data_IF_740107930732
#
_entry.id   IF_740107930732
#
_cell.length_a   1.000
_cell.length_b   1.000
_cell.length_c   1.000
_cell.angle_alpha   90.00
_cell.angle_beta   90.00
_cell.angle_gamma   90.00
#
_symmetry.space_group_name_H-M   'P 1'
#
loop_
_entity.id
_entity.type
_entity.pdbx_description
1 polymer ?
#
# COMPACT_ATOMS: atom_id res chain seq x y z
N UNK A 1 13.85 17.84 9.80
CA UNK A 1 14.40 17.53 8.27
C UNK A 1 12.73 16.82 7.61
N UNK A 2 12.27 17.81 6.45
CA UNK A 2 11.46 17.01 4.99
C UNK A 2 12.44 16.34 4.37
N UNK A 3 11.65 15.20 4.06
CA UNK A 3 12.30 13.78 2.94
C UNK A 3 11.14 13.65 1.96
N UNK A 4 11.55 13.87 0.99
CA UNK A 4 10.52 13.64 -0.47
C UNK A 4 10.20 11.98 -0.41
N UNK A 5 9.12 12.08 -0.38
CA UNK A 5 8.31 10.79 -0.23
C UNK A 5 7.36 10.64 -1.88
N UNK A 6 6.84 9.68 -2.32
CA UNK A 6 6.32 9.20 -3.70
C UNK A 6 5.08 8.12 -2.94
N UNK A 7 3.73 8.37 -2.99
CA UNK A 7 2.77 7.28 -2.68
C UNK A 7 2.27 7.02 -4.15
N UNK A 8 2.04 5.89 -4.16
CA UNK A 8 1.48 5.19 -5.80
C UNK A 8 1.12 3.63 -5.18
N UNK A 9 -0.30 3.79 -5.98
CA UNK A 9 -1.67 3.23 -5.94
C UNK A 9 -2.47 3.10 -6.79
N UNK A 10 -3.87 2.06 -6.55
CA UNK A 10 -4.95 1.73 -7.00
C UNK A 10 -5.55 1.50 -5.88
N UNK A 11 -6.64 2.35 -5.56
CA UNK A 11 -7.37 1.43 -4.01
C UNK A 11 -8.79 1.16 -5.23
N UNK A 12 -9.77 0.08 -4.75
CA UNK A 12 -11.02 -0.08 -5.29
C UNK A 12 -11.65 0.04 -4.30
N UNK A 13 -12.76 1.31 -4.68
CA UNK A 13 -13.83 0.99 -3.45
C UNK A 13 -14.93 0.45 -3.71
N UNK A 14 -15.80 -0.18 -2.95
CA UNK A 14 -17.25 -0.29 -3.02
C UNK A 14 -18.34 0.86 -3.38
N UNK A 15 -19.27 0.08 -4.00
CA UNK A 15 -20.19 0.44 -4.77
C UNK A 15 -21.06 1.95 -3.73
N UNK A 16 -21.24 3.42 -4.32
CA UNK A 16 -22.03 3.81 -4.01
C UNK A 16 -20.77 4.83 -3.15
N UNK A 17 -19.61 4.50 -2.97
CA UNK A 17 -18.48 5.50 -2.24
C UNK A 17 -18.57 6.93 -2.72
N UNK A 18 -18.76 7.86 -2.29
CA UNK A 18 -18.76 9.15 -2.35
C UNK A 18 -17.70 9.95 -2.29
N UNK A 19 -16.95 11.21 -2.88
CA UNK A 19 -15.93 11.75 -2.66
C UNK A 19 -15.41 12.11 -1.43
N UNK A 20 -16.99 12.83 -0.50
CA UNK A 20 -17.12 13.66 0.73
C UNK A 20 -16.60 12.32 1.37
N UNK A 21 -17.25 10.92 1.31
CA UNK A 21 -16.81 10.20 2.27
C UNK A 21 -15.36 9.76 2.12
N UNK A 22 -14.53 9.61 1.03
CA UNK A 22 -13.64 9.60 1.00
C UNK A 22 -12.50 10.64 1.15
N UNK A 23 -12.73 11.53 1.02
CA UNK A 23 -12.03 13.52 1.90
C UNK A 23 -11.99 13.14 3.26
N UNK A 24 -12.89 12.31 3.83
CA UNK A 24 -13.50 12.35 5.31
C UNK A 24 -12.34 11.25 5.80
N UNK A 25 -12.22 10.19 5.03
CA UNK A 25 -11.57 9.04 5.46
C UNK A 25 -10.36 9.45 5.16
N UNK A 26 -9.91 10.30 4.70
CA UNK A 26 -8.52 10.71 4.34
C UNK A 26 -8.24 12.15 5.11
N UNK A 27 -9.05 12.24 5.89
CA UNK A 27 -8.50 13.44 7.07
C UNK A 27 -6.94 13.80 7.30
N UNK A 28 -7.01 12.20 8.16
CA UNK A 28 -5.15 12.00 8.59
C UNK A 28 -4.19 12.63 7.54
N UNK A 29 -4.40 12.00 6.36
CA UNK A 29 -3.49 12.47 5.29
C UNK A 29 -3.56 14.04 5.13
N UNK A 30 -5.00 14.23 5.03
CA UNK A 30 -5.33 15.76 4.07
C UNK A 30 -4.75 17.14 5.23
N UNK A 31 -5.18 16.77 6.61
CA UNK A 31 -5.14 17.17 7.51
C UNK A 31 -3.10 17.88 7.96
N UNK A 32 -2.44 16.85 7.61
CA UNK A 32 -1.32 16.31 7.50
C UNK A 32 -0.68 17.55 6.73
N UNK A 33 -1.23 17.61 5.18
CA UNK A 33 -0.66 18.73 4.44
C UNK A 33 -1.37 19.89 4.18
N UNK A 34 -1.98 20.13 5.62
CA UNK A 34 -3.02 21.64 5.92
C UNK A 34 -4.04 21.60 4.63
N UNK A 35 -4.72 20.68 4.32
CA UNK A 35 -5.41 20.99 3.20
C UNK A 35 -6.82 20.69 3.36
N UNK A 36 -8.29 20.89 2.77
CA UNK A 36 -9.31 20.08 3.02
C UNK A 36 -9.80 19.10 2.11
N UNK A 37 -9.36 18.94 0.86
CA UNK A 37 -9.74 18.36 0.01
C UNK A 37 -8.95 17.35 -1.03
N UNK A 38 -9.08 16.46 -1.64
CA UNK A 38 -7.75 15.73 -2.24
C UNK A 38 -7.42 16.62 -3.27
N UNK A 39 -8.12 17.51 -4.06
CA UNK A 39 -8.21 18.22 -5.06
C UNK A 39 -6.89 19.48 -4.82
N UNK A 40 -7.08 19.72 -3.52
CA UNK A 40 -5.65 20.75 -2.97
C UNK A 40 -4.48 20.17 -2.44
N UNK A 41 -4.38 18.82 -2.52
CA UNK A 41 -3.08 18.04 -2.30
C UNK A 41 -2.73 17.74 -3.50
N UNK A 42 -1.65 19.09 -4.13
CA UNK A 42 -1.46 18.64 -5.05
C UNK A 42 -0.18 18.05 -5.23
N UNK A 43 0.82 17.37 -6.48
CA UNK A 43 1.62 16.23 -5.98
C UNK A 43 3.39 17.63 -6.41
N UNK A 44 4.31 17.59 -5.58
CA UNK A 44 4.88 18.19 -6.55
C UNK A 44 5.70 18.16 -7.47
N UNK A 45 5.34 16.93 -8.16
CA UNK A 45 5.96 16.91 -9.69
C UNK A 45 4.43 16.89 -10.27
N UNK A 46 5.42 17.65 -11.56
CA UNK A 46 3.84 18.09 -11.67
C UNK A 46 3.39 17.37 -13.14
N UNK A 47 3.73 16.12 -13.32
CA UNK A 47 3.54 15.58 -14.51
C UNK A 47 2.36 14.21 -13.78
N UNK A 48 2.79 14.11 -12.61
CA UNK A 48 1.51 13.15 -11.64
C UNK A 48 0.40 13.86 -11.72
N UNK A 49 -0.48 12.98 -11.64
CA UNK A 49 -1.86 12.86 -11.54
C UNK A 49 -2.46 13.34 -10.22
N UNK A 50 -1.60 13.23 -9.04
CA UNK A 50 -2.06 13.54 -7.57
C UNK A 50 -3.09 12.46 -7.41
N UNK A 51 -4.12 12.73 -5.94
CA UNK A 51 -4.79 12.10 -5.45
C UNK A 51 -5.86 12.29 -6.41
N UNK A 52 -6.69 11.12 -7.35
CA UNK A 52 -8.15 11.13 -7.90
C UNK A 52 -8.62 10.21 -7.57
N UNK A 53 -9.94 10.59 -7.53
CA UNK A 53 -11.13 9.58 -7.78
C UNK A 53 -12.25 9.76 -8.31
N UNK A 54 -12.48 8.38 -9.38
CA UNK A 54 -13.15 8.04 -10.17
C UNK A 54 -14.05 7.63 -9.79
N UNK A 55 -15.30 7.98 -10.00
CA UNK A 55 -16.78 7.32 -9.29
C UNK A 55 -17.06 6.22 -10.02
N UNK A 56 -16.54 6.23 -11.40
CA UNK A 56 -17.41 5.07 -12.48
C UNK A 56 -16.67 3.80 -11.94
N UNK A 57 -15.10 4.52 -12.42
CA UNK A 57 -14.41 2.82 -12.21
C UNK A 57 -14.27 2.83 -10.68
N UNK A 58 -14.87 3.38 -9.87
CA UNK A 58 -14.54 2.99 -8.57
C UNK A 58 -13.37 3.07 -8.08
N UNK A 59 -12.65 4.24 -8.32
CA UNK A 59 -10.94 3.92 -7.89
C UNK A 59 -10.54 5.08 -7.63
N UNK A 60 -9.59 5.27 -6.37
CA UNK A 60 -8.53 6.17 -5.89
C UNK A 60 -7.65 5.76 -6.46
N UNK A 61 -7.14 6.62 -7.27
CA UNK A 61 -5.98 6.50 -7.88
C UNK A 61 -5.11 7.55 -7.45
N UNK A 62 -4.08 6.98 -7.07
CA UNK A 62 -2.69 7.72 -6.12
C UNK A 62 -1.51 8.05 -6.91
N UNK A 63 -0.93 8.69 -7.24
CA UNK A 63 0.63 9.46 -7.78
C UNK A 63 1.15 10.23 -7.45
N UNK A 64 1.88 10.38 -6.23
CA UNK A 64 1.53 11.92 -5.22
C UNK A 64 3.11 12.08 -4.74
N UNK A 65 3.63 12.79 -4.94
CA UNK A 65 5.13 13.23 -4.11
C UNK A 65 5.03 14.37 -3.34
N UNK A 66 5.69 14.35 -2.28
CA UNK A 66 5.54 15.76 -1.38
C UNK A 66 6.87 15.59 -0.26
N UNK A 67 7.10 16.27 -0.10
CA UNK A 67 8.18 16.70 0.77
C UNK A 67 7.16 16.23 2.69
N UNK A 68 8.04 15.55 3.29
CA UNK A 68 7.27 14.98 4.61
C UNK A 68 8.23 15.24 5.65
N UNK A 69 7.64 15.21 6.71
CA UNK A 69 8.34 14.82 8.35
C UNK A 69 8.07 13.88 8.58
N UNK A 70 8.43 13.34 9.96
CA UNK A 70 8.32 12.11 10.91
C UNK A 70 7.04 11.72 11.15
N UNK A 71 6.13 12.14 11.09
CA UNK A 71 4.87 11.88 11.47
C UNK A 71 3.68 11.28 10.34
N UNK A 72 4.03 11.58 9.06
CA UNK A 72 3.48 11.37 7.88
C UNK A 72 3.20 9.70 7.57
N UNK A 73 4.49 8.68 7.67
CA UNK A 73 3.60 7.16 7.69
C UNK A 73 2.74 6.88 8.32
N UNK A 74 2.70 7.29 9.94
CA UNK A 74 1.59 7.28 10.45
C UNK A 74 -0.07 8.19 10.13
N UNK A 75 0.22 8.89 9.26
CA UNK A 75 -0.95 9.79 8.97
C UNK A 75 -1.24 9.30 7.97
N UNK A 76 -0.47 8.89 6.75
CA UNK A 76 -0.69 8.24 6.11
C UNK A 76 -1.75 6.45 6.29
N UNK A 77 -0.65 5.89 7.06
CA UNK A 77 -1.19 4.65 7.86
C UNK A 77 -2.86 4.55 8.25
N UNK A 78 -3.43 5.72 9.09
CA UNK A 78 -4.23 6.18 9.86
C UNK A 78 -5.24 6.50 8.79
N UNK A 79 -5.01 7.23 7.84
CA UNK A 79 -6.14 7.59 6.51
C UNK A 79 -6.24 6.22 5.46
N UNK A 80 -5.11 5.52 5.47
CA UNK A 80 -5.82 3.94 4.70
C UNK A 80 -6.23 3.17 5.35
N UNK A 81 -6.47 3.09 6.69
CA UNK A 81 -7.38 2.16 7.76
C UNK A 81 -8.39 2.93 7.50
N UNK A 82 -8.83 3.99 7.57
CA UNK A 82 -10.52 4.61 7.35
C UNK A 82 -10.54 4.53 5.90
N UNK A 83 -10.01 4.68 5.14
CA UNK A 83 -10.13 4.45 3.48
C UNK A 83 -10.52 2.64 3.42
N UNK A 84 -9.78 2.08 3.99
CA UNK A 84 -10.02 0.02 4.08
C UNK A 84 -11.79 0.07 4.45
N UNK A 85 -12.55 0.61 4.84
CA UNK A 85 -13.86 0.49 5.50
C UNK A 85 -14.66 0.99 4.84
N UNK A 86 -14.26 1.74 2.85
CA UNK A 86 -14.91 2.21 2.17
C UNK A 86 -14.52 0.95 1.15
N UNK A 87 -13.67 0.24 0.74
CA UNK A 87 -13.19 -0.54 -0.04
C UNK A 87 -13.91 -2.21 -0.16
N UNK A 88 -14.08 -2.41 -1.45
CA UNK A 88 -14.62 -3.95 -1.96
C UNK A 88 -13.55 -5.02 -1.80
N UNK A 89 -12.63 -4.45 -2.52
CA UNK A 89 -11.52 -5.73 -2.86
C UNK A 89 -9.96 -4.98 -1.91
N UNK A 90 -9.20 -5.83 -1.42
CA UNK A 90 -7.68 -5.26 -0.97
C UNK A 90 -7.03 -4.78 -1.77
N UNK A 91 -5.81 -4.01 -1.66
CA UNK A 91 -5.06 -2.91 -2.35
C UNK A 91 -3.82 -3.07 -2.21
N UNK A 92 -2.52 -3.13 -2.71
CA UNK A 92 -1.70 -2.63 -2.86
C UNK A 92 -1.39 -0.97 -2.36
N UNK A 93 -0.73 -0.43 -2.03
CA UNK A 93 0.15 1.15 -2.15
C UNK A 93 1.03 1.34 -1.94
N UNK A 94 2.38 1.14 -2.41
CA UNK A 94 3.64 1.66 -2.68
C UNK A 94 3.92 2.72 -2.14
N UNK A 95 4.95 2.98 -1.09
CA UNK A 95 5.80 4.06 -0.76
C UNK A 95 7.22 4.51 -0.48
N UNK A 96 7.41 5.14 -1.04
CA UNK A 96 9.10 5.19 -1.39
C UNK A 96 9.45 6.52 -0.54
N UNK A 97 10.40 6.96 -0.03
CA UNK A 97 11.25 7.62 0.78
C UNK A 97 12.84 8.15 -0.05
N UNK A 98 12.47 8.93 0.03
CA UNK A 98 14.07 9.47 -1.07
C UNK A 98 14.96 10.40 0.58
N UNK A 99 15.60 9.64 1.31
CA UNK A 99 16.46 10.41 1.74
C UNK A 99 17.81 11.21 1.40
N UNK A 100 18.38 12.46 1.90
CA UNK A 100 19.47 12.96 0.76
C UNK A 100 20.57 11.93 1.24
N UNK A 101 20.91 11.27 2.20
CA UNK A 101 21.89 10.88 2.78
C UNK A 101 22.40 9.28 2.71
N UNK A 102 21.15 8.92 2.10
CA UNK A 102 21.48 7.38 1.86
C UNK A 102 20.23 6.54 0.65
N UNK A 103 20.24 5.14 0.63
CA UNK A 103 19.21 4.25 0.25
C UNK A 103 17.85 4.65 0.11
N UNK A 104 16.99 4.54 -0.65
CA UNK A 104 15.75 4.74 -0.46
C UNK A 104 14.93 3.66 0.33
N UNK A 105 13.58 4.02 0.89
CA UNK A 105 13.39 3.01 1.77
C UNK A 105 11.57 2.83 1.15
N UNK A 106 11.39 1.78 0.93
CA UNK A 106 10.51 1.49 0.13
C UNK A 106 9.22 0.47 1.33
N UNK A 107 8.20 0.71 0.99
CA UNK A 107 7.14 0.18 2.24
C UNK A 107 5.73 0.12 1.35
N UNK A 108 5.51 -1.39 1.61
CA UNK A 108 4.30 -1.90 1.11
C UNK A 108 3.07 -1.54 2.19
N UNK A 109 1.64 -1.04 1.93
CA UNK A 109 1.24 -0.48 2.50
C UNK A 109 -0.61 -1.41 2.20
N UNK A 110 -1.28 -2.00 2.37
CA UNK A 110 -2.31 -3.06 2.44
C UNK A 110 -3.58 -2.04 2.69
N UNK A 111 -4.41 -1.52 1.94
CA UNK A 111 -5.83 -1.78 2.06
C UNK A 111 -7.11 -2.48 1.99
N UNK A 112 -8.00 -2.47 2.76
CA UNK A 112 -9.04 -3.38 2.44
C UNK A 112 -10.04 -3.34 3.42
N UNK A 113 -10.89 -4.00 3.16
CA UNK A 113 -12.11 -4.01 4.00
C UNK A 113 -11.84 -4.48 5.57
N UNK A 114 -11.25 -5.81 5.69
CA UNK A 114 -11.01 -6.35 6.98
C UNK A 114 -9.27 -6.64 6.71
N UNK A 115 -8.98 -6.73 8.53
CA UNK A 115 -7.52 -7.47 8.54
C UNK A 115 -7.29 -8.84 7.79
N UNK A 116 -8.54 -9.82 8.03
CA UNK A 116 -8.16 -11.07 7.22
C UNK A 116 -8.11 -11.08 5.63
N UNK A 117 -8.91 -10.23 4.69
CA UNK A 117 -8.99 -9.73 3.33
C UNK A 117 -7.71 -9.29 3.05
N UNK A 118 -6.71 -8.37 4.04
CA UNK A 118 -5.46 -7.63 3.47
C UNK A 118 -4.57 -8.54 3.98
N UNK A 119 -4.70 -9.50 5.13
CA UNK A 119 -3.83 -10.93 4.84
C UNK A 119 -3.64 -11.93 3.63
N UNK A 120 -5.14 -12.05 3.19
CA UNK A 120 -4.89 -13.27 2.11
C UNK A 120 -4.60 -12.72 0.95
N UNK A 121 -4.38 -10.31 0.78
CA UNK A 121 -4.41 -10.46 -0.52
C UNK A 121 -2.68 -10.06 -0.78
N UNK A 122 -2.43 -9.92 0.73
CA UNK A 122 -0.62 -9.74 0.81
C UNK A 122 0.00 -11.35 0.73
N UNK A 123 -0.97 -12.55 1.09
CA UNK A 123 -0.18 -14.06 0.69
C UNK A 123 -0.43 -14.34 -0.33
N UNK A 124 -1.66 -13.95 -1.51
CA UNK A 124 -1.41 -13.79 -2.64
C UNK A 124 -0.60 -13.36 -3.62
N UNK A 125 -0.34 -11.75 -3.49
CA UNK A 125 0.70 -11.09 -3.91
C UNK A 125 2.46 -11.74 -3.76
N UNK A 126 2.23 -12.46 -2.90
CA UNK A 126 3.94 -13.01 -2.27
C UNK A 126 3.60 -14.59 -2.84
N UNK A 127 2.76 -15.07 -3.06
CA UNK A 127 2.99 -16.47 -3.49
C UNK A 127 2.67 -16.36 -5.30
N UNK A 128 2.32 -15.19 -5.58
CA UNK A 128 1.98 -14.91 -7.28
C UNK A 128 3.79 -14.34 -7.25
N UNK A 129 4.53 -13.83 -6.71
CA UNK A 129 5.87 -13.20 -6.79
C UNK A 129 6.93 -14.47 -6.99
N UNK A 130 6.29 -15.43 -5.99
CA UNK A 130 7.60 -16.62 -5.73
C UNK A 130 7.40 -17.07 -6.98
N UNK A 131 6.14 -17.94 -7.44
CA UNK A 131 5.59 -18.86 -8.52
C UNK A 131 6.05 -18.09 -9.75
N UNK A 132 6.22 -16.63 -10.31
CA UNK A 132 6.71 -15.86 -11.26
C UNK A 132 8.09 -16.18 -11.11
N UNK A 133 8.99 -15.95 -10.39
CA UNK A 133 10.08 -16.10 -9.99
C UNK A 133 10.87 -17.46 -10.20
N UNK A 134 9.93 -18.48 -9.32
CA UNK A 134 11.15 -19.86 -9.34
C UNK A 134 10.18 -20.85 -10.72
N UNK A 135 9.62 -20.24 -11.11
CA UNK A 135 8.94 -20.92 -12.63
C UNK A 135 9.70 -20.84 -13.71
N UNK A 136 10.88 -20.13 -13.99
CA UNK A 136 11.55 -19.82 -14.60
C UNK A 136 12.98 -20.60 -14.40
N UNK A 137 12.96 -21.01 -13.49
CA UNK A 137 14.14 -21.73 -13.34
C UNK A 137 14.05 -23.51 -12.85
N UNK A 138 12.59 -23.50 -12.00
CA UNK A 138 12.87 -24.56 -11.68
C UNK A 138 11.42 -25.78 -12.44
N UNK A 139 10.81 -27.24 -12.56
CA UNK A 139 9.75 -27.66 -12.88
C UNK A 139 8.36 -27.10 -11.91
N UNK A 140 7.24 -27.17 -12.34
CA UNK A 140 5.97 -27.04 -11.19
C UNK A 140 5.92 -27.97 -10.52
N UNK A 141 6.12 -29.09 -10.35
CA UNK A 141 6.29 -29.74 -8.85
C UNK A 141 7.21 -29.65 -8.02
N UNK A 142 8.03 -28.61 -8.39
CA UNK A 142 8.80 -27.87 -7.78
C UNK A 142 8.29 -26.55 -6.64
N UNK A 143 7.93 -25.83 -7.69
CA UNK A 143 6.98 -24.70 -7.27
C UNK A 143 5.93 -24.80 -6.40
N UNK A 144 5.00 -26.02 -7.04
CA UNK A 144 3.93 -26.01 -6.04
C UNK A 144 4.40 -26.39 -4.35
N UNK A 145 5.63 -27.58 -4.51
CA UNK A 145 6.06 -27.32 -3.11
C UNK A 145 6.31 -26.51 -2.64
N UNK A 146 7.33 -25.07 -3.00
CA UNK A 146 7.57 -24.14 -2.31
C UNK A 146 6.36 -23.29 -2.02
N UNK A 147 5.44 -22.66 -3.03
CA UNK A 147 4.28 -21.98 -2.79
C UNK A 147 3.30 -22.67 -1.79
N UNK A 148 3.32 -24.24 -1.43
CA UNK A 148 2.27 -24.47 -0.97
C UNK A 148 3.40 -24.34 0.63
N UNK A 149 4.35 -24.45 1.18
CA UNK A 149 5.04 -24.06 2.28
C UNK A 149 5.02 -22.49 2.65
N UNK A 150 4.84 -21.61 1.62
CA UNK A 150 4.65 -20.24 1.67
C UNK A 150 3.04 -19.79 2.30
N UNK A 151 2.70 -20.39 1.48
CA UNK A 151 0.77 -20.41 2.53
C UNK A 151 0.73 -20.72 3.65
N UNK A 152 1.44 -22.60 4.16
CA UNK A 152 1.58 -22.95 5.58
C UNK A 152 2.47 -21.58 6.46
N UNK A 153 2.83 -20.88 5.99
CA UNK A 153 3.98 -19.93 6.88
C UNK A 153 2.79 -18.86 6.95
N UNK A 154 2.57 -18.05 5.90
CA UNK A 154 1.29 -17.36 6.07
C UNK A 154 -0.05 -17.54 7.15
N UNK A 155 -0.16 -18.52 7.12
CA UNK A 155 -1.56 -19.46 7.95
C UNK A 155 -1.08 -19.20 9.35
N UNK A 156 0.39 -19.65 9.74
CA UNK A 156 0.91 -19.86 11.33
C UNK A 156 1.03 -18.61 11.55
N UNK A 157 1.59 -17.72 10.59
CA UNK A 157 1.91 -16.13 11.13
C UNK A 157 0.62 -15.31 11.83
N UNK A 158 -0.43 -15.62 10.34
CA UNK A 158 -1.81 -15.11 10.96
C UNK A 158 -1.88 -15.88 12.17
N UNK A 159 -1.89 -17.16 12.85
CA UNK A 159 -2.25 -17.42 13.87
C UNK A 159 -1.97 -16.84 14.86
N UNK A 160 -0.55 -16.72 15.21
CA UNK A 160 0.16 -16.01 15.71
C UNK A 160 -0.19 -14.59 16.29
N UNK A 161 -0.60 -13.59 14.90
CA UNK A 161 -0.83 -12.44 14.97
C UNK A 161 -2.27 -12.56 15.79
N UNK A 162 -2.98 -13.31 15.76
CA UNK A 162 -4.56 -12.88 16.35
C UNK A 162 -4.35 -12.95 18.00
N UNK A 163 -3.50 -13.83 18.62
CA UNK A 163 -3.12 -14.29 19.48
C UNK A 163 -2.42 -12.65 20.61
N UNK A 164 -1.76 -12.07 19.40
CA UNK A 164 -0.99 -10.68 19.85
C UNK A 164 -2.06 -9.39 20.08
N UNK A 165 -2.90 -9.51 19.16
CA UNK A 165 -3.72 -8.65 18.93
C UNK A 165 -3.33 -7.74 17.95
N UNK A 166 -2.15 -7.75 16.96
CA UNK A 166 -1.87 -7.27 15.98
C UNK A 166 -2.81 -6.89 14.64
N UNK A 167 -3.41 -6.18 14.06
CA UNK A 167 -3.94 -5.87 13.08
C UNK A 167 -3.18 -5.70 11.92
N UNK A 168 -3.46 -6.44 10.69
CA UNK A 168 -3.00 -6.27 9.89
C UNK A 168 -2.86 -4.62 9.21
N UNK A 169 -3.76 -4.17 9.09
CA UNK A 169 -3.98 -2.77 8.61
C UNK A 169 -2.94 -1.72 9.58
N UNK A 170 -2.12 -2.27 10.39
CA UNK A 170 -0.90 -1.48 10.87
C UNK A 170 0.31 -1.70 10.53
N UNK A 171 0.55 -2.60 9.83
CA UNK A 171 1.82 -3.44 9.57
C UNK A 171 2.11 -2.97 8.02
N UNK A 172 2.93 -1.55 8.03
CA UNK A 172 3.68 -1.63 7.04
C UNK A 172 4.51 -2.42 6.57
N UNK A 173 4.57 -3.25 5.30
CA UNK A 173 6.13 -4.23 5.63
C UNK A 173 6.57 -3.30 4.83
N UNK A 174 8.07 -3.53 5.37
CA UNK A 174 9.29 -2.58 4.94
C UNK A 174 9.82 -3.96 4.21
N UNK A 175 9.75 -3.17 2.50
CA UNK A 175 10.66 -4.11 1.53
C UNK A 175 11.90 -3.65 1.77
N UNK A 176 13.26 -4.31 2.17
CA UNK A 176 14.63 -4.31 1.92
C UNK A 176 14.44 -4.68 0.18
N UNK A 177 14.77 -3.38 -0.72
CA UNK A 177 14.90 -3.80 -1.71
C UNK A 177 16.56 -3.74 -1.56
N UNK A 178 16.99 -4.90 -2.30
CA UNK A 178 17.97 -4.79 -2.48
C UNK A 178 18.58 -4.38 -4.30
N UNK A 179 19.31 -3.12 -4.64
CA UNK A 179 19.31 -2.13 -5.33
C UNK A 179 18.99 -3.06 -6.96
N UNK A 180 17.86 -3.24 -7.90
CA UNK A 180 18.19 -3.82 -9.11
C UNK A 180 17.48 -2.73 -9.96
N UNK A 181 17.63 -2.02 -10.35
CA UNK A 181 17.46 -0.79 -11.35
C UNK A 181 16.95 0.44 -10.78
N UNK A 182 17.93 1.68 -10.57
CA UNK A 182 17.26 2.63 -10.88
C UNK A 182 16.70 3.63 -11.90
N UNK A 183 15.69 4.14 -12.17
CA UNK A 183 14.84 4.61 -12.87
C UNK A 183 14.02 3.36 -13.94
N UNK A 184 12.79 3.80 -14.43
CA UNK A 184 11.84 3.52 -15.65
C UNK A 184 11.04 4.99 -15.07
N UNK A 185 11.51 5.91 -15.95
CA UNK A 185 10.64 6.84 -16.81
C UNK A 185 10.53 5.90 -18.30
#
# INVERSE_FOLDING_TARGET
MRIEVHVHGNIFLGRGVRLSQLEYALRPWLGYLDVETIAEAASLEREEPGIQFDPRERTLTICWTGDVGRSFHDRLAEAFQNVGSLTEYSSEVEVTYYPENGDDEFYQMFVGPTPESIHEFRRQCVSEDVTNMLSRHLGQANVNQVTALVNQLFEQDWAARKVTGETAASSSTVIPLRPRGKHLH
#
